data_IF_191306823068
#
_entry.id   IF_191306823068
#
_cell.length_a   1.000
_cell.length_b   1.000
_cell.length_c   1.000
_cell.angle_alpha   90.00
_cell.angle_beta   90.00
_cell.angle_gamma   90.00
#
_symmetry.space_group_name_H-M   'P 1'
#
loop_
_entity.id
_entity.type
_entity.pdbx_description
1 polymer ?
#
# COMPACT_ATOMS: atom_id res chain seq x y z
N UNK A 1 -32.05 53.14 -57.08
CA UNK A 1 -31.60 53.01 -59.21
C UNK A 1 -30.30 52.47 -58.77
N UNK A 2 -30.12 51.15 -59.72
CA UNK A 2 -29.06 50.55 -60.28
C UNK A 2 -28.63 49.71 -59.38
N UNK A 3 -28.22 48.09 -59.58
CA UNK A 3 -27.80 47.31 -60.26
C UNK A 3 -26.78 46.78 -60.18
N UNK A 4 -26.74 45.75 -58.78
CA UNK A 4 -26.41 44.01 -59.84
C UNK A 4 -24.88 44.11 -60.15
N UNK A 5 -24.16 43.42 -60.20
CA UNK A 5 -23.01 42.81 -60.93
C UNK A 5 -22.78 41.15 -59.61
N UNK A 6 -23.09 40.58 -60.47
CA UNK A 6 -22.74 39.10 -60.40
C UNK A 6 -21.77 38.07 -59.47
N UNK A 7 -22.64 36.96 -58.76
CA UNK A 7 -21.75 35.96 -58.89
C UNK A 7 -21.42 35.34 -60.34
N UNK A 8 -19.83 34.42 -60.41
CA UNK A 8 -20.08 33.01 -60.23
C UNK A 8 -19.32 32.46 -59.33
N UNK A 9 -19.03 31.74 -58.91
CA UNK A 9 -18.33 30.24 -59.54
C UNK A 9 -18.61 29.06 -57.99
N UNK A 10 -19.37 27.96 -58.46
CA UNK A 10 -19.44 27.07 -57.68
C UNK A 10 -17.95 25.93 -58.02
N UNK A 11 -17.25 25.85 -56.86
CA UNK A 11 -16.43 25.03 -56.87
C UNK A 11 -16.40 24.20 -55.63
N UNK A 12 -16.83 22.90 -56.13
CA UNK A 12 -17.17 21.85 -55.10
C UNK A 12 -15.61 21.52 -54.23
N UNK A 13 -14.99 21.89 -53.07
CA UNK A 13 -13.63 21.56 -52.57
C UNK A 13 -14.32 20.71 -51.41
N UNK A 14 -14.22 19.31 -52.47
CA UNK A 14 -13.87 18.00 -51.19
C UNK A 14 -12.87 18.15 -50.23
N UNK A 15 -13.10 18.34 -48.58
CA UNK A 15 -12.11 18.49 -48.02
C UNK A 15 -12.33 16.54 -47.84
N UNK A 16 -11.05 16.14 -48.85
CA UNK A 16 -10.72 14.70 -48.35
C UNK A 16 -10.03 14.76 -46.57
N UNK A 17 -11.24 14.74 -45.64
CA UNK A 17 -10.75 14.75 -44.60
C UNK A 17 -9.80 13.23 -44.21
N UNK A 18 -8.78 13.15 -44.38
CA UNK A 18 -7.66 11.98 -43.93
C UNK A 18 -7.73 12.21 -42.80
N UNK A 19 -8.80 11.39 -42.26
CA UNK A 19 -8.52 11.03 -40.78
C UNK A 19 -7.16 9.69 -41.00
N UNK A 20 -6.26 10.22 -39.87
CA UNK A 20 -5.08 9.03 -40.16
C UNK A 20 -6.36 8.04 -38.69
N UNK A 21 -6.14 6.90 -39.34
CA UNK A 21 -6.70 5.88 -38.42
C UNK A 21 -5.79 6.25 -37.14
N UNK A 22 -6.56 6.66 -36.41
CA UNK A 22 -5.71 6.70 -35.23
C UNK A 22 -5.70 4.95 -34.27
N UNK A 23 -4.70 4.18 -34.89
CA UNK A 23 -4.52 2.81 -34.91
C UNK A 23 -5.09 2.98 -32.96
N UNK A 24 -5.35 2.29 -32.76
CA UNK A 24 -5.61 1.66 -31.46
C UNK A 24 -4.67 0.89 -31.31
N UNK A 25 -3.62 1.41 -31.16
CA UNK A 25 -2.18 0.47 -30.38
C UNK A 25 -2.96 0.32 -28.69
N UNK A 26 -3.84 -0.99 -28.77
CA UNK A 26 -3.59 -1.83 -27.47
C UNK A 26 -3.03 -1.51 -27.00
N UNK A 27 -2.25 -0.52 -25.81
CA UNK A 27 -1.27 -0.59 -24.87
C UNK A 27 -1.40 -2.17 -24.49
N UNK A 28 -0.86 -2.87 -24.81
CA UNK A 28 -1.19 -4.70 -24.13
C UNK A 28 -0.31 -4.28 -22.33
N UNK A 29 -1.20 -3.67 -21.61
CA UNK A 29 -1.36 -3.51 -20.47
C UNK A 29 -0.28 -5.19 -20.05
N UNK A 30 1.05 -4.66 -19.82
CA UNK A 30 1.90 -5.73 -19.45
C UNK A 30 1.17 -6.72 -18.45
N UNK A 31 0.75 -7.70 -18.28
CA UNK A 31 0.16 -8.70 -16.82
C UNK A 31 1.40 -8.65 -16.50
N UNK A 32 1.77 -7.71 -15.80
CA UNK A 32 2.78 -8.00 -14.87
C UNK A 32 1.85 -8.30 -13.53
N UNK A 33 2.12 -9.90 -13.12
CA UNK A 33 1.86 -10.61 -12.70
C UNK A 33 2.06 -9.51 -10.71
N UNK A 34 0.28 -9.30 -10.16
CA UNK A 34 0.71 -8.88 -9.02
C UNK A 34 1.60 -9.26 -8.04
N UNK A 35 2.33 -9.31 -7.11
CA UNK A 35 2.92 -9.67 -6.12
C UNK A 35 1.50 -10.35 -5.37
N UNK A 36 2.66 -11.34 -4.39
CA UNK A 36 1.64 -12.06 -3.47
C UNK A 36 1.51 -10.89 -2.26
N UNK A 37 0.70 -10.84 -0.95
CA UNK A 37 0.80 -10.50 0.08
C UNK A 37 2.13 -10.33 0.90
N UNK A 38 2.57 -11.51 0.93
CA UNK A 38 4.15 -11.35 2.12
C UNK A 38 5.14 -10.77 1.08
N UNK A 39 5.22 -10.99 -0.29
CA UNK A 39 6.41 -10.29 -0.76
C UNK A 39 6.19 -8.95 -1.73
N UNK A 40 5.02 -8.56 -1.25
CA UNK A 40 4.48 -6.99 -0.91
C UNK A 40 4.90 -6.61 0.32
N UNK A 41 4.57 -7.30 0.99
CA UNK A 41 5.25 -6.33 2.50
C UNK A 41 6.61 -6.39 2.75
N UNK A 42 7.32 -7.86 2.32
CA UNK A 42 8.78 -7.78 2.48
C UNK A 42 9.53 -6.60 1.82
N UNK A 43 8.95 -6.09 0.61
CA UNK A 43 9.55 -4.79 0.20
C UNK A 43 8.83 -3.48 0.50
N UNK A 44 7.50 -3.48 1.31
CA UNK A 44 7.25 -2.25 1.96
C UNK A 44 8.34 -2.08 3.03
N UNK A 45 8.72 -2.78 3.67
CA UNK A 45 8.94 -3.03 5.13
C UNK A 45 11.12 -2.88 5.19
N UNK A 46 11.64 -3.26 3.77
CA UNK A 46 12.63 -2.89 3.46
C UNK A 46 13.15 -0.87 3.09
N UNK A 47 11.49 -0.31 2.32
CA UNK A 47 11.49 0.76 2.05
C UNK A 47 11.26 1.58 3.28
N UNK A 48 10.96 1.13 4.22
CA UNK A 48 11.20 1.74 5.54
C UNK A 48 12.12 1.53 6.09
N UNK A 49 12.59 0.55 6.02
CA UNK A 49 14.35 0.27 7.29
C UNK A 49 15.26 1.50 6.12
N UNK A 50 14.98 1.39 4.61
CA UNK A 50 15.87 2.46 4.17
C UNK A 50 15.76 3.71 4.20
N UNK A 51 14.10 4.17 4.36
CA UNK A 51 14.06 5.65 4.78
C UNK A 51 14.48 5.86 6.47
N UNK A 52 14.29 5.10 7.06
CA UNK A 52 14.76 5.27 8.19
C UNK A 52 16.43 5.10 8.66
N UNK A 53 17.19 4.87 8.11
CA UNK A 53 18.93 4.63 7.43
C UNK A 53 19.09 6.19 6.98
N UNK A 54 18.29 6.24 6.35
CA UNK A 54 18.81 7.52 5.08
C UNK A 54 18.08 8.78 6.08
N UNK A 55 17.34 9.01 6.88
CA UNK A 55 16.80 10.16 7.59
C UNK A 55 17.55 9.89 9.43
N UNK A 56 18.65 8.71 9.61
CA UNK A 56 19.00 8.46 11.18
C UNK A 56 19.25 9.85 11.92
N UNK A 57 20.47 10.74 11.23
CA UNK A 57 20.77 12.16 11.68
C UNK A 57 19.24 13.35 11.50
N UNK A 58 18.69 13.16 10.99
CA UNK A 58 17.16 14.38 11.44
C UNK A 58 16.59 14.18 12.09
N UNK A 59 15.83 15.26 12.86
CA UNK A 59 14.76 15.63 13.96
C UNK A 59 13.43 15.10 13.18
N UNK A 60 12.44 14.48 14.11
CA UNK A 60 11.77 13.42 13.15
C UNK A 60 10.68 14.52 12.52
N UNK A 61 10.64 15.78 13.17
CA UNK A 61 9.60 16.63 12.68
C UNK A 61 10.27 16.96 11.57
N UNK A 62 10.93 16.93 11.06
CA UNK A 62 11.94 17.54 9.87
C UNK A 62 11.87 16.70 8.65
N UNK A 63 11.27 15.50 9.07
CA UNK A 63 11.54 14.16 7.84
C UNK A 63 10.15 14.66 7.15
N UNK A 64 10.37 15.74 5.79
CA UNK A 64 9.34 15.52 4.65
C UNK A 64 8.70 14.44 4.48
N UNK A 65 7.01 14.71 4.49
CA UNK A 65 6.34 13.28 4.35
C UNK A 65 6.45 12.40 5.29
N UNK A 66 7.33 12.40 6.39
CA UNK A 66 6.98 11.17 7.86
C UNK A 66 7.95 10.52 7.56
N UNK A 67 8.30 9.46 8.40
CA UNK A 67 8.76 8.47 8.24
C UNK A 67 7.74 7.33 8.60
N UNK A 68 6.87 7.48 8.75
CA UNK A 68 5.65 6.55 9.04
C UNK A 68 4.63 6.92 8.29
N UNK A 69 5.10 5.60 6.85
CA UNK A 69 3.86 5.44 6.16
C UNK A 69 3.32 4.06 5.68
N UNK A 70 1.92 4.01 6.49
CA UNK A 70 1.24 2.79 6.61
C UNK A 70 0.30 2.81 5.58
N UNK A 71 -0.03 3.38 5.05
CA UNK A 71 -0.33 3.27 3.41
C UNK A 71 0.03 1.94 2.35
N UNK A 72 1.08 1.64 2.87
CA UNK A 72 1.62 0.80 1.57
C UNK A 72 1.55 -0.28 2.56
N UNK A 73 1.16 -1.23 3.76
CA UNK A 73 0.48 -2.20 4.22
C UNK A 73 -0.60 -2.49 4.02
N UNK A 74 -1.59 -0.74 3.83
CA UNK A 74 -2.89 -1.29 3.34
C UNK A 74 -2.77 -1.18 1.75
N UNK A 75 -2.19 -1.12 1.38
CA UNK A 75 -1.89 -1.21 -0.31
C UNK A 75 -1.77 -2.76 -0.77
N UNK A 76 -0.65 -2.98 0.41
CA UNK A 76 -0.15 -4.82 0.43
C UNK A 76 -1.68 -5.88 0.07
N UNK A 77 -2.38 -5.71 1.26
CA UNK A 77 -3.66 -6.51 1.40
C UNK A 77 -4.39 -6.21 0.80
N UNK A 78 -4.66 -4.83 0.05
CA UNK A 78 -5.58 -4.40 -1.37
C UNK A 78 -4.99 -5.35 -2.73
N UNK A 79 -3.57 -5.16 -2.95
CA UNK A 79 -2.99 -6.38 -3.85
C UNK A 79 -3.55 -7.52 -3.77
N UNK A 80 -3.23 -8.32 -2.29
CA UNK A 80 -3.59 -9.51 -2.03
C UNK A 80 -5.34 -9.73 -2.66
N UNK A 81 -6.25 -8.88 -2.14
CA UNK A 81 -7.31 -8.78 -2.58
C UNK A 81 -7.79 -9.18 -4.00
N UNK A 82 -7.60 -8.31 -4.95
CA UNK A 82 -7.54 -8.09 -6.48
C UNK A 82 -7.12 -8.96 -6.80
N UNK A 83 -5.60 -9.90 -6.11
CA UNK A 83 -5.22 -11.04 -6.66
C UNK A 83 -6.23 -12.10 -6.35
N UNK A 84 -6.81 -12.09 -5.62
CA UNK A 84 -7.77 -13.71 -4.78
C UNK A 84 -9.09 -13.32 -6.01
N UNK A 85 -9.30 -11.92 -6.66
CA UNK A 85 -10.70 -11.69 -7.51
C UNK A 85 -10.39 -12.17 -8.60
N UNK A 86 -9.31 -12.05 -9.25
CA UNK A 86 -9.00 -12.63 -10.27
C UNK A 86 -8.59 -14.12 -10.19
N UNK A 87 -8.62 -14.50 -9.02
CA UNK A 87 -8.97 -16.23 -8.97
C UNK A 87 -9.95 -16.58 -9.44
N UNK A 88 -10.08 -17.75 -9.70
CA UNK A 88 -11.82 -18.77 -9.96
C UNK A 88 -11.85 -19.74 -7.72
N UNK A 89 -10.95 -19.12 -7.20
CA UNK A 89 -11.25 -19.74 -5.53
C UNK A 89 -11.05 -18.12 -4.91
N UNK A 90 -12.24 -17.11 -5.12
CA UNK A 90 -12.49 -15.68 -4.46
C UNK A 90 -12.35 -16.01 -3.04
N UNK A 91 -13.47 -16.27 -2.76
CA UNK A 91 -14.00 -16.40 -1.30
C UNK A 91 -12.43 -17.44 -0.52
N UNK A 92 -12.45 -18.69 -0.91
CA UNK A 92 -11.18 -19.31 0.08
C UNK A 92 -9.87 -18.28 -0.19
N UNK A 93 -9.43 -18.25 -1.17
CA UNK A 93 -8.53 -17.18 -1.37
C UNK A 93 -8.26 -15.80 -0.45
N UNK A 94 -9.45 -15.21 -0.34
CA UNK A 94 -9.64 -14.19 0.76
C UNK A 94 -9.54 -14.46 1.99
N UNK A 95 -10.01 -15.78 2.58
CA UNK A 95 -10.01 -16.32 3.91
C UNK A 95 -8.49 -16.72 3.72
N UNK A 96 -7.86 -17.26 3.44
CA UNK A 96 -6.26 -17.82 3.25
C UNK A 96 -5.49 -16.37 3.52
N UNK A 97 -5.90 -15.53 2.90
CA UNK A 97 -5.05 -13.85 2.97
C UNK A 97 -5.44 -13.35 4.40
N UNK A 98 -6.93 -13.39 4.34
CA UNK A 98 -7.24 -12.83 5.89
C UNK A 98 -6.12 -13.47 6.98
N UNK A 99 -6.45 -14.90 6.74
CA UNK A 99 -5.32 -15.47 8.09
C UNK A 99 -3.55 -15.20 7.75
N UNK A 100 -3.11 -15.09 6.47
CA UNK A 100 -1.72 -14.57 6.36
C UNK A 100 -1.56 -13.39 7.38
N UNK A 101 -2.47 -11.98 7.31
CA UNK A 101 -2.90 -11.02 7.58
C UNK A 101 -2.72 -10.74 9.00
N UNK A 102 -3.63 -11.88 9.85
CA UNK A 102 -3.63 -11.57 11.32
C UNK A 102 -2.29 -11.77 12.22
N UNK A 103 -1.90 -13.65 11.52
CA UNK A 103 -0.64 -13.92 11.70
C UNK A 103 0.57 -13.42 11.25
N UNK A 104 0.56 -12.45 10.44
CA UNK A 104 1.62 -11.44 10.72
C UNK A 104 1.34 -10.02 11.43
N UNK A 105 0.31 -9.44 11.89
CA UNK A 105 -0.06 -8.66 13.14
C UNK A 105 0.01 -9.51 14.25
N UNK A 106 -0.03 -10.70 14.41
CA UNK A 106 0.15 -11.78 15.80
C UNK A 106 1.35 -11.44 15.64
N UNK A 107 2.32 -11.26 15.10
CA UNK A 107 3.97 -12.02 14.86
C UNK A 107 4.45 -10.23 15.22
N UNK A 108 4.03 -9.44 14.41
CA UNK A 108 4.21 -7.87 15.06
C UNK A 108 4.17 -7.44 16.12
N UNK A 109 2.85 -7.69 16.80
CA UNK A 109 2.27 -7.66 18.34
C UNK A 109 3.18 -8.53 19.59
N UNK A 110 3.72 -9.73 18.93
CA UNK A 110 4.27 -10.48 19.30
C UNK A 110 5.80 -9.96 20.24
N UNK A 111 6.23 -8.98 19.17
CA UNK A 111 7.67 -7.74 19.15
C UNK A 111 7.76 -6.83 19.82
N UNK A 112 6.69 -6.06 19.95
CA UNK A 112 6.48 -4.80 20.93
C UNK A 112 6.37 -4.80 22.56
N UNK A 113 7.17 -4.03 22.62
CA UNK A 113 7.82 -3.89 24.05
C UNK A 113 6.41 -2.86 24.28
N UNK A 114 6.13 -3.58 25.79
CA UNK A 114 5.76 -2.37 26.84
C UNK A 114 6.27 -0.78 26.93
N UNK A 115 4.69 0.11 26.76
CA UNK A 115 5.29 1.54 26.51
C UNK A 115 5.75 1.39 27.64
N UNK A 116 4.97 1.11 29.06
CA UNK A 116 5.72 1.25 30.43
C UNK A 116 6.70 0.66 30.54
N UNK A 117 7.13 -0.03 30.09
CA UNK A 117 9.29 -0.70 30.19
C UNK A 117 10.42 0.51 29.96
N UNK A 118 9.57 1.76 29.16
CA UNK A 118 10.57 2.34 28.50
C UNK A 118 11.31 3.70 29.79
N UNK A 119 10.49 3.62 31.10
CA UNK A 119 10.66 4.29 31.95
C UNK A 119 10.20 6.15 31.69
N UNK A 120 10.19 6.90 32.69
CA UNK A 120 9.28 7.86 33.19
C UNK A 120 9.93 9.18 32.38
N UNK A 121 11.36 9.08 31.66
CA UNK A 121 12.34 10.06 31.16
C UNK A 121 11.57 10.45 29.88
N UNK A 122 11.54 12.15 29.72
CA UNK A 122 11.39 12.40 28.53
C UNK A 122 9.43 11.49 27.76
N UNK A 123 8.38 12.45 28.05
CA UNK A 123 7.38 11.97 26.91
C UNK A 123 7.99 12.48 25.61
N UNK A 124 8.70 12.53 24.92
CA UNK A 124 9.13 13.37 23.59
C UNK A 124 7.80 12.51 22.56
N UNK A 125 7.33 13.52 21.36
CA UNK A 125 6.39 13.25 21.09
C UNK A 125 6.43 12.00 20.06
N UNK A 126 7.71 11.35 19.83
CA UNK A 126 7.28 9.53 19.22
C UNK A 126 6.98 8.83 20.54
N UNK A 127 7.52 8.47 21.61
CA UNK A 127 7.24 8.39 23.17
C UNK A 127 5.86 8.12 23.24
N UNK A 128 4.96 9.11 23.30
CA UNK A 128 3.31 9.53 22.72
C UNK A 128 2.90 8.85 21.99
N UNK A 129 3.45 8.75 20.46
CA UNK A 129 2.90 7.94 19.56
C UNK A 129 2.99 6.71 19.61
N UNK A 130 4.05 6.31 20.24
CA UNK A 130 3.87 4.83 20.20
C UNK A 130 3.22 4.13 21.31
N UNK A 131 2.95 4.87 22.44
CA UNK A 131 1.82 4.57 23.37
C UNK A 131 0.76 4.71 23.06
N UNK A 132 0.09 5.23 22.20
CA UNK A 132 -1.24 5.54 21.19
C UNK A 132 -0.95 4.65 20.04
N UNK A 133 -0.54 4.24 19.85
CA UNK A 133 -0.16 3.14 18.31
C UNK A 133 -0.19 1.64 19.27
N UNK A 134 0.52 1.26 19.91
CA UNK A 134 0.90 0.20 20.58
C UNK A 134 -0.89 0.05 21.25
N UNK A 135 -1.18 1.08 21.85
CA UNK A 135 -2.84 0.41 22.47
C UNK A 135 -3.62 0.40 21.15
N UNK A 136 -3.70 1.12 20.12
CA UNK A 136 -4.48 0.68 18.90
C UNK A 136 -3.83 -0.58 17.97
N UNK A 137 -2.86 -1.14 18.46
CA UNK A 137 -2.59 -2.44 18.07
C UNK A 137 -3.17 -3.49 18.97
N UNK A 138 -3.17 -3.41 19.78
CA UNK A 138 -3.55 -4.31 21.42
C UNK A 138 -5.04 -4.37 21.36
N UNK A 139 -5.68 -3.08 20.76
CA UNK A 139 -7.45 -3.06 20.66
C UNK A 139 -8.23 -4.19 20.12
N UNK A 140 -9.00 -4.60 20.97
CA UNK A 140 -9.72 -5.19 20.47
C UNK A 140 -11.08 -4.48 19.35
N UNK A 141 -11.09 -5.40 18.74
CA UNK A 141 -12.40 -4.74 17.48
C UNK A 141 -14.15 -4.69 18.53
N UNK A 142 -14.31 -3.95 18.71
CA UNK A 142 -16.09 -3.55 18.76
C UNK A 142 -17.26 -4.70 18.32
N UNK A 143 -16.74 -5.73 17.63
CA UNK A 143 -18.11 -6.35 17.44
C UNK A 143 -17.47 -7.41 15.93
N UNK A 144 -18.27 -7.80 15.57
CA UNK A 144 -18.49 -8.70 13.79
C UNK A 144 -19.03 -7.98 12.76
N UNK A 145 -18.07 -7.22 12.51
CA UNK A 145 -18.04 -5.90 11.74
C UNK A 145 -18.42 -6.28 10.04
N UNK A 146 -18.81 -7.45 9.81
CA UNK A 146 -18.34 -8.22 8.52
C UNK A 146 -19.57 -8.91 8.90
N UNK A 147 -20.36 -9.22 10.08
CA UNK A 147 -21.90 -10.07 10.26
C UNK A 147 -22.75 -9.49 9.02
N UNK A 148 -23.55 -10.40 8.50
CA UNK A 148 -25.03 -10.23 7.75
C UNK A 148 -24.54 -10.01 5.93
N UNK A 149 -23.74 -10.55 5.70
CA UNK A 149 -23.09 -9.92 4.45
C UNK A 149 -23.68 -10.97 3.61
N UNK A 150 -23.53 -11.14 2.34
CA UNK A 150 -23.31 -12.51 1.20
C UNK A 150 -21.50 -13.45 1.67
N UNK A 151 -21.44 -14.48 1.40
CA UNK A 151 -20.16 -14.47 1.66
C UNK A 151 -19.16 -14.16 1.15
N UNK A 152 -18.96 -13.94 -0.40
CA UNK A 152 -18.23 -12.90 -0.84
C UNK A 152 -17.99 -11.56 -0.34
N UNK A 153 -18.61 -10.97 0.21
CA UNK A 153 -18.40 -9.27 0.96
C UNK A 153 -18.25 -9.80 2.31
N UNK A 154 -18.73 -10.73 3.15
CA UNK A 154 -17.91 -10.97 4.35
C UNK A 154 -16.88 -11.78 4.04
N UNK A 155 -16.35 -12.70 3.43
CA UNK A 155 -14.54 -12.55 3.06
C UNK A 155 -13.89 -11.24 2.76
N UNK A 156 -14.32 -10.66 1.64
CA UNK A 156 -13.65 -9.57 1.38
C UNK A 156 -13.43 -8.38 2.54
N UNK A 157 -14.64 -8.24 3.23
CA UNK A 157 -14.71 -7.15 4.38
C UNK A 157 -13.73 -8.08 5.60
N UNK A 158 -13.67 -9.25 6.32
CA UNK A 158 -12.92 -9.73 6.77
C UNK A 158 -11.11 -9.95 6.50
N UNK A 159 -10.91 -10.28 5.26
CA UNK A 159 -9.57 -9.29 4.47
C UNK A 159 -9.22 -7.89 4.54
N UNK A 160 -10.21 -7.16 4.63
CA UNK A 160 -9.64 -5.30 4.86
C UNK A 160 -9.59 -5.13 6.44
N UNK A 161 -10.41 -5.64 7.09
CA UNK A 161 -10.43 -5.78 8.78
C UNK A 161 -8.77 -6.27 9.34
N UNK A 162 -8.51 -7.37 8.68
CA UNK A 162 -7.17 -7.88 8.99
C UNK A 162 -6.38 -7.50 8.73
N UNK A 163 -6.71 -6.48 8.04
CA UNK A 163 -5.49 -5.26 6.99
C UNK A 163 -5.09 -4.49 8.16
N UNK A 164 -6.34 -4.29 8.19
CA UNK A 164 -6.39 -2.38 9.31
C UNK A 164 -6.21 -3.28 10.74
N UNK A 165 -6.18 -4.12 10.94
CA UNK A 165 -4.93 -4.87 12.38
C UNK A 165 -3.87 -4.89 12.01
N UNK A 166 -3.61 -5.52 11.04
CA UNK A 166 -1.88 -5.56 10.79
C UNK A 166 -1.76 -3.62 10.56
N UNK A 167 -2.76 -2.72 9.57
CA UNK A 167 -1.65 -1.73 9.83
C UNK A 167 -1.66 -0.59 11.26
N UNK A 168 -2.48 -1.30 12.14
CA UNK A 168 -2.13 -0.79 13.58
C UNK A 168 -0.84 -1.22 14.30
N UNK A 169 -0.64 -2.75 14.03
CA UNK A 169 0.57 -2.65 14.66
C UNK A 169 1.55 -2.73 13.88
N UNK A 170 1.66 -2.63 12.63
CA UNK A 170 2.60 -2.03 11.95
C UNK A 170 3.28 -0.45 11.97
N UNK A 171 2.16 0.33 12.53
CA UNK A 171 2.37 1.77 13.26
C UNK A 171 3.02 1.73 14.35
N UNK A 172 2.78 0.87 15.44
CA UNK A 172 3.46 0.73 16.50
C UNK A 172 5.17 -0.36 16.34
N UNK A 173 4.88 -0.38 15.30
CA UNK A 173 6.54 -1.21 15.22
C UNK A 173 7.51 0.06 14.33
N UNK A 174 6.65 0.42 13.36
CA UNK A 174 7.52 1.58 12.86
C UNK A 174 8.13 3.19 13.51
N UNK A 175 6.62 2.91 14.79
CA UNK A 175 7.65 4.17 15.57
C UNK A 175 8.26 3.20 17.00
N UNK A 176 8.32 2.04 17.19
CA UNK A 176 9.36 1.63 17.52
C UNK A 176 10.43 1.42 17.29
N UNK A 177 10.50 0.98 15.74
CA UNK A 177 11.81 1.27 15.33
C UNK A 177 12.93 2.24 15.35
N UNK A 178 12.01 3.52 14.90
CA UNK A 178 12.70 4.79 14.87
C UNK A 178 12.87 4.67 16.48
N UNK A 179 12.04 4.77 17.58
CA UNK A 179 12.95 4.91 18.95
C UNK A 179 13.69 3.83 19.10
N UNK A 180 14.39 2.69 18.55
CA UNK A 180 15.77 1.81 18.50
C UNK A 180 15.04 0.55 19.96
N UNK A 181 13.83 0.15 20.23
CA UNK A 181 13.25 -0.60 21.01
C UNK A 181 12.95 -1.65 19.97
N UNK A 182 12.48 -1.72 19.38
CA UNK A 182 11.92 -2.75 18.61
C UNK A 182 13.28 -3.62 17.53
N UNK A 183 13.05 -4.89 16.88
CA UNK A 183 13.96 -5.31 16.35
C UNK A 183 13.35 -4.93 14.72
N UNK A 184 14.62 -5.37 13.63
CA UNK A 184 13.95 -5.30 12.39
C UNK A 184 12.70 -5.96 11.91
N UNK A 185 11.88 -5.87 10.96
CA UNK A 185 11.32 -6.88 10.58
C UNK A 185 11.55 -8.61 10.00
N UNK A 186 12.72 -8.61 9.62
CA UNK A 186 13.65 -9.66 9.23
C UNK A 186 14.46 -10.38 10.81
N UNK A 187 14.90 -9.47 11.11
CA UNK A 187 15.51 -10.27 12.74
C UNK A 187 14.35 -10.88 13.47
N UNK A 188 13.44 -10.13 13.66
CA UNK A 188 12.51 -10.53 14.54
C UNK A 188 11.09 -11.72 13.52
N UNK A 189 12.05 -12.19 12.42
CA UNK A 189 11.60 -13.73 12.18
C UNK A 189 10.00 -13.90 10.84
N UNK A 190 9.10 -12.14 11.26
CA UNK A 190 8.07 -12.46 10.55
C UNK A 190 8.15 -11.41 9.13
N UNK A 191 9.25 -11.01 8.47
CA UNK A 191 9.69 -10.76 7.26
C UNK A 191 10.76 -11.40 6.49
N UNK A 192 10.53 -11.83 5.15
CA UNK A 192 12.32 -12.04 4.30
C UNK A 192 12.57 -10.70 3.74
N UNK A 193 14.27 -11.03 3.85
CA UNK A 193 14.87 -9.95 3.12
C UNK A 193 14.62 -9.66 1.47
N UNK A 194 14.03 -8.35 1.06
CA UNK A 194 13.37 -8.01 -0.17
C UNK A 194 14.57 -9.03 -1.21
N UNK A 195 14.23 -8.86 -2.39
CA UNK A 195 14.54 -9.26 -3.48
C UNK A 195 15.41 -8.26 -3.58
N UNK A 196 16.77 -8.30 -3.88
CA UNK A 196 17.84 -7.50 -4.69
C UNK A 196 16.93 -6.05 -5.96
N UNK A 197 16.48 -5.03 -5.29
CA UNK A 197 16.17 -3.84 -6.22
C UNK A 197 16.71 -3.93 -7.74
N UNK A 198 16.58 -4.62 -8.62
CA UNK A 198 17.25 -4.47 -10.06
C UNK A 198 17.31 -2.42 -10.63
N UNK A 199 18.07 -2.10 -11.06
CA UNK A 199 18.54 -1.28 -11.83
C UNK A 199 17.50 -0.74 -13.05
N UNK A 200 16.66 -0.24 -12.98
CA UNK A 200 15.70 0.17 -14.42
C UNK A 200 16.64 0.29 -15.26
N UNK A 201 17.08 -0.55 -16.19
CA UNK A 201 17.90 -0.15 -17.79
C UNK A 201 17.68 1.23 -18.03
N UNK A 202 19.02 1.99 -18.50
CA UNK A 202 18.51 3.21 -18.80
C UNK A 202 18.31 2.87 -20.43
N UNK A 203 16.96 4.38 -20.88
CA UNK A 203 16.66 4.09 -22.26
C UNK A 203 17.99 4.16 -23.12
N UNK A 204 17.97 3.38 -24.41
CA UNK A 204 19.10 3.65 -24.89
C UNK A 204 19.32 5.03 -25.90
N UNK A 205 20.26 5.67 -25.86
CA UNK A 205 20.38 7.30 -26.23
C UNK A 205 20.40 6.97 -27.64
#
# INVERSE_FOLDING_TARGET
MLRRFLAPRRGAVTVLALVPALGAGAALAQDTALPDFQTCMDIELAHFEQRLSMHAEVPLEDVAGGLWQVTDTYYCGTVGIVRCDRSDRRVACQEELEAEQDDMAEAVRAGLPDPDSMGAQDEGWARRLYRQAHALALGSSAGPDCAGNDELMEAWCAAREANTRLRSAILAWQVGRYLGITESAVDAGWANPPPPVRPWPRPEQ
#
